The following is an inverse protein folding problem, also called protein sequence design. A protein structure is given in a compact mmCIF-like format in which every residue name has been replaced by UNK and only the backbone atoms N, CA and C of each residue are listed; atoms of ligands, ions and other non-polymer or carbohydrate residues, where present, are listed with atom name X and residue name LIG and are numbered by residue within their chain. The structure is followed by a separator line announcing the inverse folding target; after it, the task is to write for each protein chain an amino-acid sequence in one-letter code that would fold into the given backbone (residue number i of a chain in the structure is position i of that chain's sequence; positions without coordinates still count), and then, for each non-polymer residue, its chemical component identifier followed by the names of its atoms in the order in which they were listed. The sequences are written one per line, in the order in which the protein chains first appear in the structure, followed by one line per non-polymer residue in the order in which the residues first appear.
data_IF_096596782629
#
_entry.id   IF_096596782629
#
_cell.length_a   1.000
_cell.length_b   1.000
_cell.length_c   1.000
_cell.angle_alpha   90.00
_cell.angle_beta   90.00
_cell.angle_gamma   90.00
#
_symmetry.space_group_name_H-M   'P 1'
#
loop_
_entity.id
_entity.type
_entity.pdbx_description
1 polymer ?
#
# COMPACT_ATOMS: atom_id res chain seq x y z
N UNK A 1 8.57 -12.32 -11.68
CA UNK A 1 8.14 -13.47 -10.81
C UNK A 1 8.93 -13.07 -9.67
N UNK A 2 8.28 -12.10 -8.77
CA UNK A 2 8.33 -12.26 -7.23
C UNK A 2 7.09 -12.14 -6.82
N UNK A 3 6.80 -13.18 -6.06
CA UNK A 3 5.37 -13.59 -5.37
C UNK A 3 6.22 -13.47 -4.30
N UNK A 4 6.27 -12.35 -3.69
CA UNK A 4 6.32 -12.27 -2.18
C UNK A 4 4.68 -11.80 -1.38
N UNK A 5 4.36 -13.07 -1.85
CA UNK A 5 2.81 -13.52 -0.57
C UNK A 5 3.32 -13.68 0.92
N UNK A 6 4.08 -12.65 1.67
CA UNK A 6 3.85 -12.90 3.04
C UNK A 6 2.54 -13.30 4.07
N UNK A 7 2.44 -14.89 4.46
CA UNK A 7 1.31 -15.22 4.89
C UNK A 7 1.91 -15.49 6.87
N UNK A 8 1.14 -15.50 7.66
CA UNK A 8 0.42 -14.70 8.37
C UNK A 8 0.93 -14.48 9.33
N UNK A 9 0.37 -13.27 9.64
CA UNK A 9 0.42 -12.65 11.42
C UNK A 9 -0.38 -13.16 11.55
N UNK A 10 0.08 -13.72 12.62
CA UNK A 10 -1.33 -15.04 13.28
C UNK A 10 -1.80 -13.50 14.52
N UNK A 11 -0.83 -13.52 15.20
CA UNK A 11 -1.65 -12.28 16.39
C UNK A 11 -0.39 -10.95 16.95
N UNK A 12 -0.80 -9.62 16.81
CA UNK A 12 -0.48 -8.88 16.79
C UNK A 12 0.67 -8.34 15.84
N UNK A 13 0.51 -7.05 14.77
CA UNK A 13 1.02 -6.28 14.33
C UNK A 13 0.86 -5.14 13.33
N UNK A 14 1.74 -4.81 12.69
CA UNK A 14 1.74 -3.81 11.10
C UNK A 14 2.27 -4.91 10.22
N UNK A 15 1.16 -4.81 9.08
CA UNK A 15 1.27 -5.63 7.83
C UNK A 15 1.15 -4.09 6.78
N UNK A 16 1.99 -3.78 6.33
CA UNK A 16 2.04 -3.00 4.76
C UNK A 16 2.08 -3.95 3.12
N UNK A 17 1.25 -3.31 2.85
CA UNK A 17 1.22 -3.98 1.23
C UNK A 17 0.91 -2.82 0.40
N UNK A 18 2.03 -2.52 -0.98
CA UNK A 18 2.61 -1.58 -2.13
C UNK A 18 1.16 -2.11 -3.10
N UNK A 19 0.14 -2.34 -3.05
CA UNK A 19 -0.22 -2.24 -4.58
C UNK A 19 0.65 -1.86 -5.85
N UNK A 20 1.12 -1.01 -6.11
CA UNK A 20 1.15 -0.18 -6.68
C UNK A 20 2.03 -1.01 -7.70
N UNK A 21 2.79 -1.95 -7.39
CA UNK A 21 3.52 -2.94 -8.38
C UNK A 21 2.59 -4.49 -8.65
N UNK A 22 1.21 -4.52 -8.12
CA UNK A 22 0.53 -5.77 -8.35
C UNK A 22 -0.30 -5.65 -8.96
N UNK A 23 -0.91 -5.74 -10.37
CA UNK A 23 -1.32 -5.37 -11.73
C UNK A 23 -3.18 -6.30 -11.08
N UNK A 24 -3.62 -6.67 -9.86
CA UNK A 24 -4.53 -7.38 -9.32
C UNK A 24 -5.40 -6.71 -8.37
N UNK A 25 -6.30 -5.74 -9.59
CA UNK A 25 -7.15 -4.65 -8.73
C UNK A 25 -8.05 -5.45 -8.06
N UNK A 26 -8.65 -6.81 -8.12
CA UNK A 26 -9.39 -7.43 -6.65
C UNK A 26 -8.77 -7.89 -5.48
N UNK A 27 -7.46 -8.17 -5.38
CA UNK A 27 -6.93 -8.57 -4.30
C UNK A 27 -6.68 -7.99 -2.99
N UNK A 28 -6.73 -6.52 -2.76
CA UNK A 28 -7.35 -5.75 -2.04
C UNK A 28 -8.22 -6.12 -0.51
N UNK A 29 -9.61 -5.97 -1.56
CA UNK A 29 -10.86 -6.65 -0.86
C UNK A 29 -10.82 -7.83 0.26
N UNK A 30 -10.10 -8.83 -0.54
CA UNK A 30 -10.28 -10.10 0.37
C UNK A 30 -8.78 -9.81 1.54
N UNK A 31 -8.06 -9.31 1.48
CA UNK A 31 -7.19 -9.38 2.38
C UNK A 31 -7.47 -8.55 3.64
N UNK A 32 -8.16 -7.34 2.99
CA UNK A 32 -8.77 -6.52 4.37
C UNK A 32 -9.75 -7.28 4.83
N UNK A 33 -10.96 -8.14 4.54
CA UNK A 33 -11.59 -8.98 5.08
C UNK A 33 -11.14 -10.09 5.85
N UNK A 34 -9.79 -10.65 5.67
CA UNK A 34 -9.16 -12.22 5.90
C UNK A 34 -8.15 -11.30 7.14
N UNK A 35 -7.77 -10.28 7.44
CA UNK A 35 -7.26 -9.60 8.38
C UNK A 35 -7.44 -10.29 9.90
N UNK A 36 -6.43 -10.29 10.84
CA UNK A 36 -6.57 -10.88 12.11
C UNK A 36 -6.86 -9.40 12.71
N UNK A 37 -7.83 -9.47 14.02
CA UNK A 37 -8.73 -8.18 14.56
C UNK A 37 -7.14 -7.29 14.94
N UNK A 38 -6.37 -7.85 15.90
CA UNK A 38 -5.15 -7.25 16.49
C UNK A 38 -4.31 -6.82 15.36
N UNK A 39 -4.50 -7.16 13.99
CA UNK A 39 -3.35 -6.36 12.77
C UNK A 39 -3.80 -4.96 12.38
N UNK A 40 -3.05 -4.03 12.34
CA UNK A 40 -3.06 -2.99 11.02
C UNK A 40 -2.85 -3.14 9.86
N UNK A 41 -3.65 -3.10 9.14
CA UNK A 41 -2.81 -3.24 7.46
C UNK A 41 -2.90 -1.75 6.77
N UNK A 42 -1.69 -1.79 6.44
CA UNK A 42 -1.42 -0.28 5.62
C UNK A 42 -0.87 -0.74 4.39
N UNK A 43 -2.36 0.19 3.46
CA UNK A 43 -2.37 -0.14 2.65
C UNK A 43 -1.31 1.39 1.19
N UNK A 44 -0.97 0.94 0.84
CA UNK A 44 -0.49 1.97 0.12
C UNK A 44 -0.29 1.69 -1.41
N UNK A 45 -1.45 2.72 -2.60
CA UNK A 45 -1.49 2.65 -3.84
C UNK A 45 -1.73 4.20 -4.61
N UNK A 46 -1.65 4.30 -5.96
CA UNK A 46 -2.00 5.64 -6.94
C UNK A 46 -3.75 5.86 -7.42
N UNK A 47 -3.85 4.35 -7.07
CA UNK A 47 -5.30 4.26 -7.92
C UNK A 47 -6.07 3.32 -6.88
N UNK A 48 -6.45 3.69 -5.60
CA UNK A 48 -7.19 2.83 -4.79
C UNK A 48 -8.26 2.54 -4.99
N UNK A 49 -8.80 1.28 -5.79
CA UNK A 49 -10.37 1.01 -5.76
C UNK A 49 -10.77 1.42 -4.75
N UNK A 50 -12.49 2.09 -4.91
CA UNK A 50 -13.50 2.48 -4.10
C UNK A 50 -13.79 1.66 -3.00
N UNK A 51 -13.85 0.32 -3.15
CA UNK A 51 -13.94 -0.77 -2.14
C UNK A 51 -13.24 -0.81 -0.97
N UNK A 52 -12.05 -0.36 -1.55
CA UNK A 52 -11.29 -0.47 -0.35
C UNK A 52 -11.43 0.56 0.25
N UNK A 53 -11.71 1.80 -0.02
CA UNK A 53 -11.71 2.96 0.32
C UNK A 53 -12.49 2.95 1.71
N UNK A 54 -14.33 2.49 1.29
CA UNK A 54 -15.35 2.39 1.85
C UNK A 54 -14.86 1.16 3.07
N UNK A 55 -14.04 0.17 3.33
CA UNK A 55 -13.90 -0.98 4.10
C UNK A 55 -12.45 0.18 4.98
N UNK A 56 -11.20 0.87 4.79
CA UNK A 56 -10.57 1.70 5.36
C UNK A 56 -11.04 2.52 6.46
N UNK A 57 -10.74 1.86 7.72
CA UNK A 57 -10.63 3.27 9.28
C UNK A 57 -10.22 4.45 9.06
N UNK A 58 -9.21 4.93 8.13
CA UNK A 58 -8.28 5.58 7.54
C UNK A 58 -8.19 5.83 6.34
N UNK A 59 -7.96 7.13 5.30
CA UNK A 59 -7.21 7.10 4.21
C UNK A 59 -6.63 8.31 4.01
N UNK A 60 -5.49 8.52 3.92
CA UNK A 60 -4.88 9.53 3.16
C UNK A 60 -4.31 9.80 2.09
N UNK A 61 -4.80 11.08 1.07
CA UNK A 61 -4.63 11.32 0.15
C UNK A 61 -2.98 12.05 -0.07
N UNK A 62 -2.26 11.25 -0.79
CA UNK A 62 -0.75 11.93 -1.03
C UNK A 62 -0.93 13.35 -2.28
N UNK A 63 -1.12 14.49 -2.58
CA UNK A 63 -1.13 15.16 -3.34
C UNK A 63 0.26 15.77 -3.53
N UNK A 64 0.56 15.19 -4.91
CA UNK A 64 1.60 16.16 -5.41
C UNK A 64 2.26 17.48 -5.73
N UNK A 65 2.29 17.95 -4.65
CA UNK A 65 2.61 19.46 -4.83
C UNK A 65 4.19 20.26 -5.54
N UNK A 66 4.85 19.51 -5.11
CA UNK A 66 6.19 19.81 -5.41
C UNK A 66 6.76 18.43 -5.51
N UNK A 67 7.48 18.18 -7.16
CA UNK A 67 8.59 16.71 -7.07
C UNK A 67 9.83 17.42 -7.77
N UNK A 68 10.95 16.82 -7.12
CA UNK A 68 12.74 16.86 -7.60
C UNK A 68 12.74 16.61 -8.82
N UNK A 69 12.02 15.69 -9.20
CA UNK A 69 12.07 14.57 -10.75
C UNK A 69 11.68 15.86 -11.59
N UNK A 70 10.56 16.19 -11.39
CA UNK A 70 10.08 17.43 -12.29
C UNK A 70 11.22 18.73 -12.94
N UNK A 71 11.93 19.14 -11.90
CA UNK A 71 13.24 20.04 -12.02
C UNK A 71 14.56 19.01 -12.31
N UNK A 72 14.61 18.22 -12.75
CA UNK A 72 15.40 17.47 -13.02
C UNK A 72 16.89 16.54 -12.39
N UNK A 73 16.12 16.72 -11.17
CA UNK A 73 17.40 16.30 -9.97
C UNK A 73 16.41 14.67 -9.73
N UNK A 74 17.65 13.79 -9.90
CA UNK A 74 17.98 12.45 -10.03
C UNK A 74 18.02 11.85 -8.32
N UNK A 75 17.05 10.60 -8.17
CA UNK A 75 17.23 9.98 -7.43
C UNK A 75 18.82 9.92 -6.73
N UNK A 76 18.81 10.19 -5.32
CA UNK A 76 20.38 9.63 -4.84
C UNK A 76 20.24 8.42 -3.54
N UNK A 77 21.05 7.82 -3.24
CA UNK A 77 20.70 6.98 -2.26
C UNK A 77 20.62 7.00 -0.67
N UNK A 78 19.37 6.97 -0.63
CA UNK A 78 18.35 6.80 0.88
C UNK A 78 17.49 8.12 0.66
N UNK A 79 17.05 8.24 -0.75
CA UNK A 79 15.49 9.58 -0.86
C UNK A 79 14.67 8.74 -1.42
N UNK A 80 14.80 8.35 -3.07
CA UNK A 80 13.75 7.82 -3.72
C UNK A 80 14.48 6.84 -4.31
N UNK A 81 13.90 4.92 -4.86
CA UNK A 81 14.41 4.38 -5.39
C UNK A 81 13.74 3.91 -6.74
#
# INVERSE_FOLDING_TARGET
MNHNVSIPYKHGGIASVDFTRLDIPERPVPLIDSKAVDVELVITDRNTDLRVIERAGLVMEMREVKHYYIGGVVARKGTVW
#
